data_IF_883646719854
#
_entry.id   IF_883646719854
#
_cell.length_a   1.000
_cell.length_b   1.000
_cell.length_c   1.000
_cell.angle_alpha   90.00
_cell.angle_beta   90.00
_cell.angle_gamma   90.00
#
_symmetry.space_group_name_H-M   'P 1'
#
loop_
_entity.id
_entity.type
_entity.pdbx_description
1 polymer ?
#
# COMPACT_ATOMS: atom_id res chain seq x y z
N UNK A 1 6.61 -11.26 -7.02
CA UNK A 1 5.18 -11.45 -6.01
C UNK A 1 4.27 -9.82 -6.80
N UNK A 2 2.88 -10.46 -7.02
CA UNK A 2 1.99 -9.24 -7.31
C UNK A 2 0.39 -9.73 -6.57
N UNK A 3 -0.14 -8.57 -6.31
CA UNK A 3 -1.29 -9.03 -5.31
C UNK A 3 -2.48 -8.67 -6.41
N UNK A 4 -3.13 -9.60 -6.08
CA UNK A 4 -4.50 -9.50 -6.88
C UNK A 4 -6.07 -8.68 -6.89
N UNK A 5 -5.81 -8.12 -5.41
CA UNK A 5 -6.74 -7.54 -5.03
C UNK A 5 -6.89 -5.91 -5.19
N UNK A 6 -7.58 -5.57 -5.58
CA UNK A 6 -8.23 -4.05 -5.90
C UNK A 6 -8.83 -3.02 -4.70
N UNK A 7 -8.59 -1.87 -4.81
CA UNK A 7 -9.61 -0.28 -4.13
C UNK A 7 -10.63 -0.51 -4.77
N UNK A 8 -10.91 -1.23 -5.58
CA UNK A 8 -12.56 -0.81 -6.34
C UNK A 8 -13.28 -1.98 -5.78
N UNK A 9 -14.62 -1.77 -5.26
CA UNK A 9 -15.57 -2.70 -5.05
C UNK A 9 -16.44 -3.56 -6.48
N UNK A 10 -16.72 -4.51 -6.23
CA UNK A 10 -17.70 -5.26 -6.90
C UNK A 10 -18.74 -4.96 -7.56
N UNK A 11 -19.32 -3.31 -7.56
CA UNK A 11 -20.08 -2.79 -7.72
C UNK A 11 -19.70 -1.56 -8.87
N UNK A 12 -18.02 -1.42 -9.02
CA UNK A 12 -17.22 -0.73 -10.00
C UNK A 12 -17.95 -1.52 -11.45
N UNK A 13 -18.11 -1.45 -12.30
CA UNK A 13 -17.59 -1.97 -13.32
C UNK A 13 -15.99 -2.14 -14.22
N UNK A 14 -15.70 -3.26 -14.20
CA UNK A 14 -14.51 -3.53 -14.52
C UNK A 14 -14.05 -3.72 -15.76
N UNK A 15 -14.53 -2.81 -16.35
CA UNK A 15 -14.65 -2.70 -18.04
C UNK A 15 -12.51 -1.92 -18.35
N UNK A 16 -12.57 -3.26 -19.73
CA UNK A 16 -11.02 -2.48 -20.36
C UNK A 16 -10.80 -1.62 -21.18
N UNK A 17 -10.69 -0.59 -21.14
CA UNK A 17 -10.71 0.16 -22.54
C UNK A 17 -8.91 0.10 -23.32
N UNK A 18 -9.27 -0.79 -24.63
CA UNK A 18 -7.68 -1.03 -25.43
C UNK A 18 -7.70 0.69 -26.41
N UNK A 19 -6.79 1.75 -26.00
CA UNK A 19 -6.16 2.65 -27.39
C UNK A 19 -5.13 2.29 -28.02
N UNK A 20 -4.59 3.15 -28.81
CA UNK A 20 -3.66 3.37 -29.41
C UNK A 20 -2.45 3.22 -28.32
N UNK A 21 -1.70 2.49 -28.10
CA UNK A 21 -0.37 2.28 -27.06
C UNK A 21 -0.75 2.43 -25.61
N UNK A 22 -2.11 2.79 -24.98
CA UNK A 22 -2.79 2.34 -24.13
C UNK A 22 -3.51 1.74 -23.36
N UNK A 23 -3.92 1.25 -22.19
CA UNK A 23 -4.91 0.64 -21.81
C UNK A 23 -5.59 1.41 -20.31
N UNK A 24 -6.94 1.60 -20.25
CA UNK A 24 -7.60 2.15 -19.31
C UNK A 24 -8.75 1.43 -18.32
N UNK A 25 -9.08 1.54 -17.55
CA UNK A 25 -9.94 0.81 -16.70
C UNK A 25 -9.32 0.75 -15.28
N UNK A 26 -10.70 0.32 -14.01
CA UNK A 26 -10.34 0.43 -12.85
C UNK A 26 -9.26 -0.81 -12.44
N UNK A 27 -8.27 -0.83 -11.58
CA UNK A 27 -6.93 -0.95 -11.19
C UNK A 27 -6.38 -2.28 -12.33
N UNK A 28 -6.14 -1.66 -13.39
CA UNK A 28 -5.21 -1.86 -14.20
C UNK A 28 -3.52 -1.83 -13.93
N UNK A 29 -3.27 -0.99 -13.35
CA UNK A 29 -2.26 -0.71 -13.12
C UNK A 29 -1.59 -1.27 -11.52
N UNK A 30 -2.91 -1.00 -10.07
CA UNK A 30 -2.81 -1.98 -8.80
C UNK A 30 -3.55 -2.37 -9.21
N UNK A 31 -3.45 -3.81 -8.96
CA UNK A 31 -2.14 -4.07 -9.92
C UNK A 31 -2.53 -5.63 -10.30
N UNK A 32 -3.20 -5.25 -11.43
CA UNK A 32 -3.31 -6.29 -12.77
C UNK A 32 -2.26 -6.18 -13.53
N UNK A 33 -1.60 -5.00 -13.50
CA UNK A 33 0.14 -5.35 -14.91
C UNK A 33 0.63 -5.82 -14.13
N UNK A 34 0.92 -5.44 -13.02
CA UNK A 34 1.79 -6.54 -11.92
C UNK A 34 1.81 -8.39 -12.37
N UNK A 35 0.50 -8.57 -11.89
CA UNK A 35 0.04 -9.93 -11.65
C UNK A 35 0.18 -10.48 -13.66
N UNK A 36 -0.49 -9.74 -14.46
CA UNK A 36 0.02 -10.20 -15.78
C UNK A 36 1.40 -10.06 -16.33
N UNK A 37 2.41 -9.33 -15.78
CA UNK A 37 3.28 -9.32 -15.85
C UNK A 37 4.03 -10.71 -15.51
N UNK A 38 3.83 -10.94 -14.35
CA UNK A 38 4.09 -12.26 -13.39
C UNK A 38 3.69 -13.88 -14.52
N UNK A 39 2.52 -13.81 -14.47
CA UNK A 39 1.63 -14.50 -15.73
C UNK A 39 2.49 -14.77 -16.57
N UNK A 40 2.52 -13.65 -17.52
CA UNK A 40 3.39 -13.81 -18.72
C UNK A 40 4.98 -14.25 -18.54
N UNK A 41 5.60 -14.49 -17.25
CA UNK A 41 6.96 -14.34 -17.46
C UNK A 41 7.84 -15.84 -17.54
N UNK A 42 7.19 -17.00 -17.33
CA UNK A 42 7.53 -18.46 -17.90
C UNK A 42 7.31 -18.16 -19.54
N UNK A 43 6.03 -17.81 -19.90
CA UNK A 43 6.42 -17.94 -21.39
C UNK A 43 7.39 -16.73 -22.09
N UNK A 44 7.79 -15.38 -21.60
CA UNK A 44 8.70 -14.85 -22.25
C UNK A 44 10.36 -15.21 -22.15
N UNK A 45 10.41 -16.02 -21.12
CA UNK A 45 11.93 -16.90 -20.34
C UNK A 45 12.08 -17.96 -21.54
N UNK A 46 10.51 -18.41 -22.01
CA UNK A 46 10.83 -19.48 -23.08
C UNK A 46 11.61 -18.79 -24.25
N UNK A 47 10.10 -17.54 -24.85
CA UNK A 47 10.70 -17.20 -25.83
C UNK A 47 11.85 -16.53 -26.23
N UNK A 48 12.10 -15.90 -25.01
CA UNK A 48 13.95 -15.94 -25.23
C UNK A 48 15.08 -16.55 -25.21
N UNK A 49 14.71 -17.97 -25.08
CA UNK A 49 15.51 -19.12 -24.12
C UNK A 49 16.23 -18.95 -22.96
N UNK A 50 15.56 -18.00 -22.20
CA UNK A 50 16.54 -18.30 -21.31
C UNK A 50 15.86 -19.39 -19.98
N UNK A 51 17.18 -19.86 -19.47
CA UNK A 51 17.01 -21.38 -18.55
C UNK A 51 17.79 -20.48 -17.57
N UNK A 52 16.55 -20.25 -16.13
CA UNK A 52 17.30 -20.23 -14.61
C UNK A 52 18.05 -21.71 -14.39
N UNK A 53 18.91 -21.35 -13.49
CA UNK A 53 19.46 -22.46 -12.71
C UNK A 53 18.72 -22.93 -11.75
N UNK A 54 17.91 -21.89 -11.16
CA UNK A 54 17.11 -22.05 -9.45
C UNK A 54 15.67 -21.66 -10.10
N UNK A 55 14.18 -22.51 -9.44
CA UNK A 55 13.13 -22.38 -9.38
C UNK A 55 12.66 -20.67 -8.88
N UNK A 56 11.72 -20.54 -9.65
CA UNK A 56 11.14 -19.34 -10.31
C UNK A 56 9.83 -19.60 -9.28
N UNK A 57 9.72 -18.73 -7.99
CA UNK A 57 8.45 -18.56 -7.22
C UNK A 57 7.88 -17.63 -7.58
N UNK A 58 6.40 -18.09 -8.28
CA UNK A 58 5.60 -17.01 -8.65
C UNK A 58 4.31 -16.67 -7.56
N UNK A 59 4.21 -15.85 -7.18
CA UNK A 59 3.10 -15.43 -6.14
C UNK A 59 2.16 -14.64 -6.60
N UNK A 60 0.90 -14.92 -6.29
CA UNK A 60 -0.08 -14.04 -6.40
C UNK A 60 -0.89 -13.93 -5.37
N UNK A 61 -0.48 -13.03 -4.68
CA UNK A 61 -1.81 -13.41 -3.24
C UNK A 61 -2.83 -11.90 -3.20
N UNK A 62 -3.11 -11.93 -2.26
CA UNK A 62 -4.25 -10.59 -2.04
C UNK A 62 -4.10 -10.30 -0.90
N UNK A 63 -5.21 -9.44 -0.36
CA UNK A 63 -5.33 -8.99 1.42
C UNK A 63 -4.03 -7.80 1.09
N UNK A 64 -3.17 -7.19 0.12
CA UNK A 64 -2.65 -6.39 0.33
C UNK A 64 -2.93 -4.89 0.79
N UNK A 65 -4.60 -4.55 -0.23
CA UNK A 65 -4.96 -2.98 0.07
C UNK A 65 -6.34 -2.93 0.83
N UNK A 66 -6.71 -1.65 1.12
CA UNK A 66 -8.02 -1.65 2.14
C UNK A 66 -7.72 -1.70 3.25
N UNK A 67 -8.04 -2.46 3.94
CA UNK A 67 -8.46 -3.47 5.58
C UNK A 67 -7.51 -3.99 6.03
N UNK A 68 -6.92 -4.66 4.69
CA UNK A 68 -5.96 -5.64 4.76
C UNK A 68 -4.48 -5.18 5.41
N UNK A 69 -3.45 -6.10 5.94
CA UNK A 69 -2.58 -5.80 6.50
C UNK A 69 -1.47 -6.80 5.61
N UNK A 70 -1.31 -7.22 4.37
CA UNK A 70 -0.07 -8.03 3.74
C UNK A 70 -0.40 -9.20 3.76
N UNK A 71 -1.80 -9.64 5.11
CA UNK A 71 -1.72 -11.23 5.40
C UNK A 71 -1.63 -12.39 4.11
N UNK A 72 -1.82 -12.40 2.99
CA UNK A 72 -2.02 -12.61 1.67
C UNK A 72 -0.33 -13.42 1.26
N UNK A 73 0.60 -12.23 1.91
CA UNK A 73 1.70 -12.01 1.51
C UNK A 73 2.38 -12.96 2.67
N UNK A 74 2.40 -12.69 3.95
CA UNK A 74 2.83 -12.69 5.23
C UNK A 74 2.35 -14.32 5.33
N UNK A 75 1.39 -14.70 5.08
CA UNK A 75 0.99 -16.26 5.16
C UNK A 75 1.46 -17.64 4.04
N UNK A 76 1.33 -16.78 3.16
CA UNK A 76 2.66 -17.18 1.78
C UNK A 76 4.09 -17.93 2.47
N UNK A 77 4.28 -16.57 3.14
CA UNK A 77 5.98 -16.53 3.23
C UNK A 77 6.14 -17.50 4.96
N UNK A 78 5.28 -17.60 6.24
CA UNK A 78 5.11 -18.35 6.78
C UNK A 78 4.89 -19.81 6.63
N UNK A 79 4.13 -20.53 5.46
CA UNK A 79 4.53 -21.49 4.94
C UNK A 79 4.96 -22.12 3.93
N UNK A 80 6.20 -20.98 3.41
CA UNK A 80 7.01 -21.51 2.39
C UNK A 80 8.22 -22.40 3.00
N UNK A 81 8.26 -23.67 2.88
CA UNK A 81 9.33 -24.48 3.02
C UNK A 81 10.58 -24.30 2.01
N UNK A 82 10.66 -23.62 0.75
CA UNK A 82 11.57 -23.56 -0.25
C UNK A 82 12.38 -22.29 0.23
N UNK A 83 13.88 -22.67 0.60
CA UNK A 83 14.71 -21.15 0.65
C UNK A 83 14.61 -20.43 -0.46
N UNK A 84 14.53 -19.49 -0.21
CA UNK A 84 14.70 -17.86 -1.37
C UNK A 84 15.62 -17.65 -1.38
N UNK A 85 16.44 -16.25 -2.19
CA UNK A 85 17.48 -15.77 -2.46
C UNK A 85 17.14 -14.35 -2.47
N UNK A 86 16.07 -14.24 -3.03
CA UNK A 86 15.52 -12.86 -3.35
C UNK A 86 14.07 -12.41 -3.34
N UNK A 87 13.46 -11.29 -3.28
CA UNK A 87 12.30 -11.51 -3.36
C UNK A 87 11.95 -9.79 -4.35
N UNK A 88 11.04 -10.20 -5.66
CA UNK A 88 10.89 -8.75 -6.40
C UNK A 88 9.54 -9.01 -6.27
N UNK A 89 8.89 -7.79 -5.30
CA UNK A 89 7.29 -6.86 -5.91
C UNK A 89 7.30 -6.64 -7.32
N UNK A 90 6.71 -6.78 -7.88
CA UNK A 90 6.02 -6.79 -9.33
C UNK A 90 4.89 -5.22 -9.10
N UNK A 91 4.82 -4.39 -9.35
CA UNK A 91 3.64 -3.35 -9.38
C UNK A 91 3.79 -3.20 -11.02
N UNK A 92 2.48 -2.71 -11.53
CA UNK A 92 2.01 -1.90 -13.06
C UNK A 92 2.47 -0.91 -12.79
N UNK A 93 2.66 0.08 -12.16
CA UNK A 93 3.16 1.53 -11.60
C UNK A 93 4.43 1.51 -11.01
N UNK A 94 5.20 2.40 -11.35
CA UNK A 94 5.31 3.75 -12.22
C UNK A 94 7.07 3.17 -12.32
N UNK A 95 6.99 3.13 -13.86
CA UNK A 95 8.22 2.77 -14.62
C UNK A 95 9.47 3.74 -13.68
N UNK A 96 10.87 2.67 -13.27
CA UNK A 96 11.75 4.01 -12.55
C UNK A 96 11.78 3.31 -11.02
N UNK A 97 10.35 3.04 -10.40
CA UNK A 97 10.07 2.96 -8.73
C UNK A 97 11.34 1.79 -8.49
N UNK A 98 11.84 2.28 -7.49
CA UNK A 98 12.62 0.88 -6.71
C UNK A 98 12.85 1.42 -5.42
N UNK A 99 11.85 0.31 -4.72
CA UNK A 99 11.41 0.14 -3.10
C UNK A 99 12.35 -0.80 -2.69
N UNK A 100 13.46 -0.62 -1.80
CA UNK A 100 14.34 -0.92 -0.82
C UNK A 100 13.62 -1.25 0.23
N UNK A 101 13.04 -0.36 0.86
CA UNK A 101 12.41 0.14 2.44
C UNK A 101 11.25 0.35 2.04
N UNK A 102 10.68 -0.50 3.37
CA UNK A 102 9.37 -0.07 3.60
C UNK A 102 8.90 0.22 4.83
N UNK A 103 7.75 1.65 4.74
CA UNK A 103 7.00 2.75 5.88
C UNK A 103 6.87 1.40 6.60
N UNK A 104 6.64 1.71 8.11
CA UNK A 104 5.93 1.43 9.12
C UNK A 104 4.56 1.83 8.61
N UNK A 105 3.20 1.16 8.94
CA UNK A 105 1.92 1.73 8.93
C UNK A 105 0.98 1.82 10.13
N UNK A 106 0.40 2.40 10.12
CA UNK A 106 -1.02 1.98 11.02
C UNK A 106 -1.97 2.63 10.29
N UNK A 107 -2.92 1.61 10.32
CA UNK A 107 -4.06 2.30 10.16
C UNK A 107 -5.41 1.17 10.91
N UNK A 108 -6.50 2.83 11.14
CA UNK A 108 -7.36 2.35 12.10
C UNK A 108 -8.65 3.53 11.84
N UNK A 109 -9.75 2.91 12.47
CA UNK A 109 -11.02 3.51 12.80
C UNK A 109 -11.38 3.95 13.74
N UNK A 110 -12.10 5.29 13.66
CA UNK A 110 -12.72 5.42 15.15
C UNK A 110 -13.82 5.91 14.64
N UNK A 111 -14.74 5.07 15.77
CA UNK A 111 -16.11 5.23 15.66
C UNK A 111 -16.96 6.62 17.14
N UNK A 112 -17.61 6.75 16.43
CA UNK A 112 -18.14 8.27 17.14
C UNK A 112 -19.63 8.17 17.14
N UNK A 113 -20.23 7.83 18.46
CA UNK A 113 -21.74 7.59 19.02
C UNK A 113 -22.07 8.72 19.78
N UNK A 114 -23.24 9.42 19.43
CA UNK A 114 -24.13 10.21 20.51
C UNK A 114 -24.55 9.50 21.15
N UNK A 115 -24.71 9.59 22.83
CA UNK A 115 -25.89 9.33 23.40
C UNK A 115 -27.47 8.86 22.66
N UNK A 116 -28.00 8.05 23.08
CA UNK A 116 -29.44 8.15 22.49
C UNK A 116 -30.66 9.57 23.36
N UNK A 117 -30.40 9.77 23.82
CA UNK A 117 -31.11 10.52 24.82
C UNK A 117 -31.00 11.99 24.61
N UNK A 118 -29.79 12.22 23.08
CA UNK A 118 -29.32 13.17 22.99
C UNK A 118 -30.11 13.53 22.32
N UNK A 119 -31.51 14.77 22.57
CA UNK A 119 -32.23 15.34 21.82
C UNK A 119 -31.99 16.37 21.44
N UNK A 120 -31.09 16.99 20.50
CA UNK A 120 -31.50 18.34 19.77
C UNK A 120 -32.26 19.61 19.88
N UNK A 121 -33.46 19.02 19.94
CA UNK A 121 -34.60 19.94 20.38
C UNK A 121 -34.51 20.18 21.75
N UNK A 122 -34.00 19.35 22.50
CA UNK A 122 -34.06 19.71 24.02
C UNK A 122 -32.75 20.79 24.71
N UNK A 123 -31.54 20.42 23.81
CA UNK A 123 -30.22 20.85 24.41
C UNK A 123 -29.46 21.55 23.62
N UNK A 124 -30.02 22.08 22.27
CA UNK A 124 -28.92 22.30 21.26
C UNK A 124 -27.59 21.55 20.60
N UNK A 125 -28.13 20.31 20.88
CA UNK A 125 -27.15 19.45 20.74
C UNK A 125 -26.70 19.17 19.20
N UNK A 126 -25.43 19.00 18.77
CA UNK A 126 -24.91 19.18 17.62
C UNK A 126 -25.07 17.63 17.74
N UNK A 127 -25.26 16.66 16.15
CA UNK A 127 -25.17 15.57 15.91
C UNK A 127 -23.70 15.11 15.57
N UNK A 128 -23.56 13.64 15.70
CA UNK A 128 -22.27 13.32 15.25
C UNK A 128 -21.72 14.19 14.11
N UNK A 129 -21.90 14.69 13.15
CA UNK A 129 -21.38 15.27 12.14
C UNK A 129 -20.10 16.43 12.84
N UNK A 130 -20.91 17.43 14.16
CA UNK A 130 -20.65 18.07 14.57
C UNK A 130 -19.19 17.55 15.52
N UNK A 131 -19.46 16.55 16.03
CA UNK A 131 -18.77 15.77 17.01
C UNK A 131 -17.10 15.50 16.09
N UNK A 132 -17.62 14.78 15.37
CA UNK A 132 -16.72 14.30 14.25
C UNK A 132 -15.53 15.15 13.92
N UNK A 133 -16.43 16.20 13.39
CA UNK A 133 -15.73 17.36 12.74
C UNK A 133 -15.04 17.52 13.92
N UNK A 134 -15.59 18.20 15.23
CA UNK A 134 -14.62 18.68 16.38
C UNK A 134 -13.14 17.88 16.70
N UNK A 135 -13.23 16.41 16.17
CA UNK A 135 -12.49 15.27 16.61
C UNK A 135 -11.38 15.11 15.70
N UNK A 136 -11.99 15.63 14.69
CA UNK A 136 -10.83 16.07 13.35
C UNK A 136 -9.88 16.99 13.66
N UNK A 137 -10.61 17.93 13.89
CA UNK A 137 -9.67 19.00 14.46
C UNK A 137 -8.82 19.18 15.29
N UNK A 138 -9.21 18.39 16.64
CA UNK A 138 -8.41 17.80 17.68
C UNK A 138 -7.11 17.28 17.32
N UNK A 139 -7.25 15.90 16.24
CA UNK A 139 -6.12 15.11 15.90
C UNK A 139 -5.24 15.37 14.65
N UNK A 140 -5.87 16.88 13.58
CA UNK A 140 -4.86 17.50 13.27
C UNK A 140 -3.99 18.23 13.76
N UNK A 141 -4.06 18.35 15.63
CA UNK A 141 -2.85 19.45 15.90
C UNK A 141 -1.95 18.49 16.50
N UNK A 142 -1.54 17.07 16.18
CA UNK A 142 -0.75 16.45 16.43
C UNK A 142 0.55 16.44 14.98
N UNK A 143 1.13 16.74 16.02
CA UNK A 143 2.66 17.01 14.87
C UNK A 143 3.36 15.83 14.46
N UNK A 144 3.81 15.82 12.87
CA UNK A 144 4.15 14.86 12.58
C UNK A 144 5.72 15.24 12.06
N UNK A 145 6.67 14.63 12.63
CA UNK A 145 7.77 14.43 12.39
C UNK A 145 8.22 14.37 10.61
N UNK A 146 8.46 15.41 9.75
CA UNK A 146 8.54 15.84 8.15
C UNK A 146 9.99 14.66 8.01
N UNK A 147 11.27 15.21 8.97
CA UNK A 147 12.02 14.62 8.41
C UNK A 147 12.41 13.15 8.44
N UNK A 148 11.22 12.18 9.09
CA UNK A 148 11.28 10.55 9.19
C UNK A 148 9.82 10.24 8.32
N UNK A 149 9.41 11.28 7.04
CA UNK A 149 8.24 10.61 6.30
C UNK A 149 7.22 10.42 6.84
N UNK A 150 7.01 11.08 8.10
CA UNK A 150 5.85 10.77 9.03
C UNK A 150 4.93 11.75 8.21
N UNK A 151 3.38 10.34 7.92
CA UNK A 151 1.95 11.45 7.08
C UNK A 151 0.98 10.47 7.87
N UNK A 152 0.07 11.76 8.63
CA UNK A 152 -1.26 10.94 9.11
C UNK A 152 -2.43 11.77 7.26
N UNK A 153 -2.93 10.60 7.33
CA UNK A 153 -4.02 10.60 6.21
C UNK A 153 -4.96 10.41 6.72
N UNK A 154 -6.29 11.21 6.79
CA UNK A 154 -7.92 10.60 6.60
C UNK A 154 -8.59 10.00 5.44
N UNK A 155 -8.29 8.70 5.34
CA UNK A 155 -9.03 8.31 4.33
C UNK A 155 -10.31 8.43 4.21
N UNK A 156 -11.25 8.35 5.37
CA UNK A 156 -12.76 8.22 4.75
C UNK A 156 -13.51 8.51 5.30
N UNK A 157 -14.63 9.39 5.85
CA UNK A 157 -15.39 9.63 6.96
C UNK A 157 -17.18 9.26 6.20
N UNK A 158 -17.47 8.50 6.87
CA UNK A 158 -19.13 8.35 6.90
C UNK A 158 -19.71 8.65 8.02
N UNK A 159 -20.79 9.64 7.97
CA UNK A 159 -21.49 10.29 8.84
C UNK A 159 -22.81 10.80 8.18
N UNK A 160 -23.99 10.47 8.51
CA UNK A 160 -25.28 11.08 8.20
C UNK A 160 -25.60 10.51 6.52
N UNK A 161 -26.96 10.68 5.95
CA UNK A 161 -27.46 10.01 4.86
C UNK A 161 -28.81 11.09 4.31
N UNK A 162 -28.89 12.09 5.55
CA UNK A 162 -30.20 12.57 5.19
C UNK A 162 -30.41 14.13 5.53
N UNK A 163 -30.71 14.91 4.79
CA UNK A 163 -31.18 16.24 4.96
C UNK A 163 -31.85 16.89 5.99
N UNK A 164 -32.77 15.95 6.53
CA UNK A 164 -33.57 16.41 8.24
C UNK A 164 -33.49 15.54 9.61
N UNK A 165 -31.95 14.61 9.45
CA UNK A 165 -32.24 14.02 10.59
C UNK A 165 -30.47 14.15 10.77
N UNK A 166 -30.50 14.48 12.15
CA UNK A 166 -29.10 14.84 12.98
C UNK A 166 -28.92 13.42 13.42
N UNK A 167 -27.47 12.83 12.80
CA UNK A 167 -26.80 11.21 12.40
C UNK A 167 -26.34 11.16 14.29
N UNK A 168 -26.41 10.27 14.64
CA UNK A 168 -25.98 9.84 15.58
C UNK A 168 -24.68 9.43 16.01
N UNK A 169 -24.35 8.28 14.55
CA UNK A 169 -22.79 7.70 14.49
C UNK A 169 -21.89 8.59 13.39
N UNK A 170 -21.03 8.23 13.48
CA UNK A 170 -20.19 8.69 12.46
C UNK A 170 -18.74 7.84 12.46
N UNK A 171 -18.20 7.34 11.97
CA UNK A 171 -16.62 6.36 11.54
C UNK A 171 -15.72 7.16 10.65
N UNK A 172 -14.87 7.71 11.32
CA UNK A 172 -13.40 8.37 10.74
C UNK A 172 -12.54 7.17 10.21
N UNK A 173 -11.90 6.98 8.73
CA UNK A 173 -10.45 5.87 8.81
C UNK A 173 -9.03 6.81 8.66
N UNK A 174 -8.58 6.57 9.00
CA UNK A 174 -7.25 7.28 8.96
C UNK A 174 -6.18 5.85 8.74
N UNK A 175 -5.05 6.73 8.26
CA UNK A 175 -3.74 6.01 8.39
C UNK A 175 -2.18 6.77 8.44
N UNK A 176 -1.58 6.17 9.42
CA UNK A 176 -0.25 6.91 9.68
C UNK A 176 0.47 5.69 8.71
N UNK A 177 1.55 6.35 8.80
CA UNK A 177 3.05 5.90 7.71
C UNK A 177 4.18 6.81 8.68
N UNK A 178 5.18 6.10 8.81
CA UNK A 178 6.68 6.60 8.94
C UNK A 178 7.89 5.74 8.85
N UNK A 179 9.10 5.97 8.71
CA UNK A 179 10.03 5.79 8.44
C UNK A 179 10.61 4.99 10.09
N UNK A 180 9.77 5.88 11.05
CA UNK A 180 10.53 5.40 12.78
C UNK A 180 9.14 4.36 13.02
N UNK A 181 9.20 3.28 13.86
CA UNK A 181 8.64 2.58 14.26
C UNK A 181 7.66 3.26 15.93
N UNK A 182 8.77 4.02 16.29
CA UNK A 182 8.14 4.97 17.64
C UNK A 182 7.25 5.84 17.71
N UNK A 183 7.64 6.93 16.60
CA UNK A 183 7.02 8.01 16.05
C UNK A 183 5.38 7.18 15.97
N UNK A 184 5.24 5.95 15.30
CA UNK A 184 3.63 5.24 14.78
C UNK A 184 3.34 5.03 16.32
N UNK A 185 4.09 4.33 17.38
CA UNK A 185 3.75 4.25 18.75
C UNK A 185 3.02 5.53 19.36
N UNK A 186 3.62 6.65 19.43
CA UNK A 186 3.70 7.85 19.99
C UNK A 186 2.55 8.31 19.66
N UNK A 187 2.44 8.14 18.20
CA UNK A 187 1.40 9.01 17.37
C UNK A 187 -0.08 8.12 17.42
N UNK A 188 0.17 6.52 17.85
CA UNK A 188 -1.18 5.95 18.70
C UNK A 188 -1.78 5.91 19.56
N UNK A 189 -0.45 6.45 20.74
CA UNK A 189 -0.68 7.19 21.98
C UNK A 189 -1.95 7.64 22.00
N UNK A 190 -1.43 8.99 21.27
CA UNK A 190 -1.82 10.64 21.31
C UNK A 190 -3.08 10.34 20.55
N UNK A 191 -3.33 9.72 19.64
CA UNK A 191 -4.93 9.12 18.95
C UNK A 191 -5.95 8.67 20.00
N UNK A 192 -5.76 7.67 21.23
CA UNK A 192 -5.91 7.06 21.88
C UNK A 192 -6.36 7.96 23.38
N UNK A 193 -5.53 8.87 23.73
CA UNK A 193 -5.64 10.32 24.71
C UNK A 193 -6.72 11.03 24.09
N UNK A 194 -6.91 11.32 22.88
CA UNK A 194 -7.35 12.37 22.64
C UNK A 194 -8.94 12.08 21.86
N UNK A 195 -9.19 10.66 22.27
CA UNK A 195 -10.40 9.92 21.80
C UNK A 195 -10.50 9.44 23.23
N UNK A 196 -10.01 9.54 24.20
CA UNK A 196 -10.15 9.20 25.65
C UNK A 196 -11.16 10.39 25.74
N UNK A 197 -10.25 11.46 25.56
CA UNK A 197 -10.43 13.15 26.45
C UNK A 197 -11.72 13.77 25.49
N UNK A 198 -12.03 13.32 24.64
CA UNK A 198 -12.96 13.82 23.61
C UNK A 198 -13.92 13.40 23.87
N UNK A 199 -14.54 11.72 24.42
CA UNK A 199 -15.19 11.36 25.05
C UNK A 199 -16.02 11.85 26.44
N UNK A 200 -14.49 12.19 27.25
CA UNK A 200 -15.24 12.83 28.34
C UNK A 200 -15.72 14.09 28.66
N UNK A 201 -15.09 14.75 27.35
CA UNK A 201 -15.92 16.46 27.73
C UNK A 201 -17.17 16.19 26.83
N UNK A 202 -17.42 15.74 26.10
CA UNK A 202 -18.69 15.63 25.43
C UNK A 202 -19.71 14.46 25.38
N UNK A 203 -19.28 13.94 26.47
CA UNK A 203 -20.46 12.68 26.65
C UNK A 203 -20.95 11.68 25.55
N UNK A 204 -19.97 11.75 24.20
CA UNK A 204 -20.04 10.48 23.62
C UNK A 204 -18.89 9.71 23.22
N UNK A 205 -19.55 8.62 23.21
CA UNK A 205 -18.72 7.25 23.19
C UNK A 205 -17.73 7.36 21.52
N UNK A 206 -16.79 7.34 21.83
CA UNK A 206 -15.63 7.30 21.15
C UNK A 206 -14.81 6.23 21.07
N UNK A 207 -14.71 5.09 19.91
CA UNK A 207 -13.59 4.33 20.06
C UNK A 207 -13.10 4.17 18.84
N UNK A 208 -11.72 3.59 19.35
CA UNK A 208 -10.52 3.44 18.57
C UNK A 208 -10.32 2.08 17.95
N UNK A 209 -10.29 1.91 16.68
CA UNK A 209 -9.76 -0.17 16.44
C UNK A 209 -8.59 0.33 15.61
N UNK A 210 -7.64 -0.58 15.82
CA UNK A 210 -6.21 -0.50 14.80
C UNK A 210 -6.73 -1.94 13.99
N UNK A 211 -6.77 -1.58 12.35
CA UNK A 211 -6.87 -2.10 11.70
C UNK A 211 -6.00 -3.14 10.82
N UNK A 212 -4.86 -2.31 11.03
CA UNK A 212 -3.94 -2.80 10.66
C UNK A 212 -2.34 -2.18 11.06
N UNK A 213 -1.55 -2.98 11.82
CA UNK A 213 -0.22 -2.30 12.16
C UNK A 213 0.87 -3.10 11.76
N UNK A 214 2.54 -2.41 10.73
CA UNK A 214 2.97 -2.74 10.75
C UNK A 214 4.30 -2.24 10.75
N UNK A 215 5.58 -3.14 11.16
CA UNK A 215 6.87 -2.02 11.19
C UNK A 215 7.48 -1.87 9.71
N UNK A 216 8.04 -0.78 10.27
CA UNK A 216 9.10 0.21 8.83
C UNK A 216 10.04 -1.25 8.68
N UNK A 217 10.81 -1.39 7.23
CA UNK A 217 12.13 -2.14 7.23
C UNK A 217 13.06 -2.13 6.01
N UNK A 218 13.95 -2.46 6.30
CA UNK A 218 14.45 -1.99 5.22
C UNK A 218 16.01 -3.02 4.56
N UNK A 219 16.56 -3.31 3.24
CA UNK A 219 17.76 -3.47 2.92
C UNK A 219 18.83 -2.63 2.56
N UNK A 220 19.86 -2.98 3.13
CA UNK A 220 20.95 -1.46 2.87
C UNK A 220 21.34 -1.16 1.23
N UNK A 221 21.21 0.06 1.30
CA UNK A 221 22.01 0.97 -0.23
C UNK A 221 22.73 -0.22 -0.67
N UNK A 222 23.90 -0.25 -0.25
CA UNK A 222 25.06 -1.03 -0.80
C UNK A 222 24.26 -2.56 -0.68
N UNK A 223 23.29 -3.66 -0.32
CA UNK A 223 23.12 -4.53 -0.87
C UNK A 223 23.39 -4.99 -2.56
N UNK A 224 23.77 -6.00 -2.62
CA UNK A 224 24.14 -6.53 -4.02
C UNK A 224 22.84 -5.90 -5.33
N UNK A 225 21.48 -6.52 -4.38
CA UNK A 225 20.18 -6.39 -5.12
C UNK A 225 19.67 -5.34 -5.61
N UNK A 226 20.12 -4.11 -4.44
CA UNK A 226 19.71 -2.88 -4.95
C UNK A 226 20.28 -2.29 -5.87
N UNK A 227 22.11 -2.73 -5.48
CA UNK A 227 23.04 -1.74 -6.45
C UNK A 227 22.62 -2.25 -7.97
N UNK A 228 22.48 -3.47 -7.96
CA UNK A 228 22.25 -3.85 -9.49
C UNK A 228 21.19 -3.81 -10.21
N UNK A 229 20.00 -3.63 -9.08
CA UNK A 229 18.31 -3.13 -9.76
C UNK A 229 18.53 -1.93 -10.29
N UNK A 230 19.72 -1.09 -9.58
CA UNK A 230 19.71 0.56 -10.36
C UNK A 230 20.87 0.33 -11.39
N UNK A 231 21.83 -0.06 -11.40
CA UNK A 231 22.89 -0.71 -12.61
C UNK A 231 21.76 -0.83 -13.81
N UNK A 232 20.87 -1.85 -13.98
CA UNK A 232 19.51 -2.52 -14.68
C UNK A 232 19.01 -1.60 -15.50
N UNK A 233 18.52 -0.85 -14.13
CA UNK A 233 17.22 0.31 -14.95
C UNK A 233 18.33 1.60 -15.72
N UNK A 234 19.32 2.30 -15.25
CA UNK A 234 20.40 3.17 -16.01
C UNK A 234 21.09 2.41 -17.42
N UNK A 235 21.11 1.37 -17.34
CA UNK A 235 21.68 1.06 -18.80
C UNK A 235 19.90 0.67 -19.59
N UNK A 236 18.94 0.23 -18.88
CA UNK A 236 17.72 0.07 -19.98
C UNK A 236 17.48 1.38 -20.00
N UNK A 237 18.50 2.89 -19.83
CA UNK A 237 17.57 4.14 -19.85
C UNK A 237 16.48 4.65 -19.30
N UNK A 238 16.49 3.89 -17.82
CA UNK A 238 15.42 4.38 -16.68
C UNK A 238 15.87 4.84 -15.70
N UNK A 239 15.52 6.17 -15.35
CA UNK A 239 15.73 7.15 -14.23
C UNK A 239 15.21 6.17 -13.00
N UNK A 240 16.14 5.86 -11.99
CA UNK A 240 15.73 5.06 -10.68
C UNK A 240 15.10 6.31 -9.26
N UNK A 241 14.07 5.90 -9.34
CA UNK A 241 13.13 6.45 -8.15
C UNK A 241 12.64 5.74 -6.99
N UNK A 242 14.08 6.46 -6.48
CA UNK A 242 13.70 5.80 -4.99
C UNK A 242 12.58 6.43 -3.95
N UNK A 243 11.88 5.03 -3.76
CA UNK A 243 10.75 5.87 -2.61
C UNK A 243 10.33 4.54 -1.85
N UNK A 244 10.13 4.98 -0.65
CA UNK A 244 9.72 3.53 0.49
C UNK A 244 8.10 2.75 -0.22
N UNK A 245 8.13 1.86 0.34
CA UNK A 245 6.91 0.68 -0.08
C UNK A 245 6.14 1.28 0.74
N UNK A 246 4.89 0.75 0.28
CA UNK A 246 4.08 0.63 2.12
C UNK A 246 2.66 -0.67 1.64
N UNK A 247 3.33 -1.40 0.66
CA UNK A 247 2.85 -2.48 0.28
C UNK A 247 3.61 -4.11 0.82
N UNK A 248 3.49 -4.93 -0.12
CA UNK A 248 3.99 -6.63 0.58
C UNK A 248 5.43 -6.73 0.52
N UNK A 249 6.05 -6.08 0.12
CA UNK A 249 7.55 -5.57 0.30
C UNK A 249 8.12 -5.51 1.75
N UNK A 250 6.98 -4.86 2.40
CA UNK A 250 7.61 -5.19 4.35
C UNK A 250 7.09 -6.30 4.49
N UNK A 251 6.09 -7.55 4.13
CA UNK A 251 6.65 -9.32 3.75
C UNK A 251 7.67 -9.77 4.11
N UNK A 252 8.13 -9.58 2.94
CA UNK A 252 9.56 -10.15 2.28
C UNK A 252 10.82 -9.79 3.61
N UNK A 253 10.76 -8.51 3.31
CA UNK A 253 12.02 -8.07 4.19
C UNK A 253 11.75 -8.70 5.25
N UNK A 254 10.72 -7.80 6.49
CA UNK A 254 10.77 -8.33 8.14
C UNK A 254 10.75 -10.31 8.02
N UNK A 255 11.01 -10.62 6.69
CA UNK A 255 10.62 -12.63 7.07
C UNK A 255 12.07 -12.91 6.60
N UNK A 256 13.05 -12.22 6.35
CA UNK A 256 14.58 -12.00 6.33
C UNK A 256 14.80 -12.24 4.63
N UNK A 257 14.38 -12.17 3.72
CA UNK A 257 14.60 -12.29 2.41
C UNK A 257 14.57 -10.74 2.10
N UNK A 258 15.82 -10.89 0.94
CA UNK A 258 16.51 -9.28 0.51
C UNK A 258 15.25 -8.91 -0.47
N UNK A 259 14.85 -7.80 -0.92
CA UNK A 259 13.84 -8.11 -1.63
C UNK A 259 13.62 -6.65 -2.10
N UNK A 260 12.98 -6.01 -3.38
CA UNK A 260 13.24 -4.68 -3.82
C UNK A 260 11.61 -5.05 -4.51
N UNK A 261 10.91 -3.74 -4.91
CA UNK A 261 9.87 -3.39 -5.88
C UNK A 261 10.34 -2.53 -6.69
N UNK A 262 9.94 -3.23 -8.04
CA UNK A 262 9.92 -2.61 -9.31
C UNK A 262 8.74 -2.34 -9.73
N UNK A 263 8.45 -0.93 -10.75
CA UNK A 263 7.19 -0.71 -11.40
C UNK A 263 7.58 -0.61 -12.83
N UNK A 264 6.72 -1.54 -13.41
CA UNK A 264 6.58 -1.89 -14.95
C UNK A 264 6.37 -0.80 -16.04
N UNK A 265 5.14 0.45 -15.75
CA UNK A 265 5.17 1.26 -17.19
C UNK A 265 5.17 2.85 -16.37
N UNK A 266 4.30 3.40 -17.04
CA UNK A 266 3.78 5.00 -16.79
C UNK A 266 2.27 4.87 -16.80
N UNK A 267 2.14 5.85 -15.50
CA UNK A 267 0.42 5.27 -15.73
C UNK A 267 -0.43 6.94 -15.08
N UNK A 268 -1.06 6.87 -15.72
CA UNK A 268 -2.24 7.97 -15.38
C UNK A 268 -3.08 7.84 -14.17
N UNK A 269 -3.54 8.73 -13.60
CA UNK A 269 -5.24 8.68 -12.55
C UNK A 269 -4.82 7.62 -11.77
N UNK A 270 -3.73 7.16 -11.05
CA UNK A 270 -3.52 6.01 -9.94
C UNK A 270 -4.88 5.40 -9.04
N UNK A 271 -5.05 4.86 -8.83
CA UNK A 271 -6.46 4.75 -8.07
C UNK A 271 -8.19 5.21 -8.17
N UNK A 272 -7.85 5.52 -9.68
CA UNK A 272 -9.01 6.39 -10.36
C UNK A 272 -9.40 5.53 -11.15
N UNK A 273 -11.40 5.30 -11.19
CA UNK A 273 -11.73 4.44 -12.32
C UNK A 273 -11.37 4.30 -13.47
N UNK A 274 -10.79 5.81 -14.32
CA UNK A 274 -9.71 5.84 -15.26
C UNK A 274 -8.43 5.88 -15.19
N UNK A 275 -7.71 5.10 -14.48
CA UNK A 275 -6.98 4.26 -14.75
C UNK A 275 -6.05 3.85 -15.35
N UNK A 276 -5.35 4.48 -15.89
CA UNK A 276 -4.09 4.49 -17.49
C UNK A 276 -3.23 4.23 -17.61
N UNK A 277 -2.62 2.95 -18.22
CA UNK A 277 -1.24 2.13 -18.52
C UNK A 277 -1.01 2.25 -19.63
N UNK A 278 0.42 3.26 -20.02
CA UNK A 278 1.11 3.06 -21.17
C UNK A 278 1.95 1.90 -21.47
N UNK A 279 1.57 1.59 -22.37
CA UNK A 279 2.26 0.01 -23.52
C UNK A 279 3.13 0.50 -24.00
N UNK A 280 3.88 1.28 -24.66
CA UNK A 280 5.48 1.45 -24.56
C UNK A 280 6.64 1.50 -23.61
N UNK A 281 6.54 2.41 -23.02
CA UNK A 281 7.11 1.95 -21.17
C UNK A 281 6.98 0.38 -20.67
N UNK A 282 6.32 -0.54 -20.98
CA UNK A 282 6.22 -1.61 -20.53
C UNK A 282 7.01 -2.87 -21.15
N UNK A 283 7.63 -2.70 -22.08
CA UNK A 283 9.03 -3.11 -22.66
C UNK A 283 10.15 -3.07 -21.97
N UNK A 284 10.36 -1.68 -21.63
CA UNK A 284 11.78 -1.21 -20.45
C UNK A 284 11.40 -2.12 -19.39
N UNK A 285 10.27 -1.81 -18.53
CA UNK A 285 9.63 -2.29 -17.28
C UNK A 285 10.02 -4.06 -17.50
N UNK A 286 9.65 -4.90 -18.87
CA UNK A 286 9.90 -6.29 -18.56
C UNK A 286 11.31 -6.35 -18.56
N UNK A 287 12.20 -5.80 -19.20
CA UNK A 287 13.41 -6.25 -19.67
C UNK A 287 13.96 -5.87 -18.44
N UNK A 288 13.75 -4.92 -17.60
CA UNK A 288 14.61 -4.65 -16.11
C UNK A 288 13.78 -6.18 -15.74
N UNK A 289 12.81 -6.34 -15.21
CA UNK A 289 12.59 -7.35 -14.24
C UNK A 289 13.18 -8.80 -14.76
N UNK A 290 13.19 -9.25 -16.18
CA UNK A 290 13.79 -10.58 -16.93
C UNK A 290 15.28 -10.02 -16.65
N UNK A 291 16.15 -9.19 -16.51
CA UNK A 291 17.20 -9.02 -16.45
C UNK A 291 18.01 -9.09 -14.92
N UNK A 292 16.79 -8.48 -14.05
CA UNK A 292 16.99 -8.51 -12.90
C UNK A 292 17.05 -10.16 -12.06
N UNK A 293 15.83 -10.76 -12.71
CA UNK A 293 15.39 -12.54 -12.04
C UNK A 293 17.00 -12.83 -13.04
N UNK A 294 18.02 -12.69 -13.79
CA UNK A 294 19.10 -13.29 -14.32
C UNK A 294 19.94 -12.90 -13.31
N UNK A 295 20.15 -11.74 -12.71
CA UNK A 295 21.50 -11.35 -12.33
C UNK A 295 20.98 -12.36 -10.91
N UNK A 296 19.94 -12.47 -10.03
CA UNK A 296 19.60 -13.07 -8.98
C UNK A 296 20.19 -14.43 -9.26
N UNK A 297 19.77 -15.16 -10.40
CA UNK A 297 19.33 -16.97 -10.43
C UNK A 297 21.39 -16.80 -11.01
N UNK A 298 22.05 -15.88 -11.08
CA UNK A 298 23.61 -15.82 -11.30
C UNK A 298 24.42 -15.63 -9.91
N UNK A 299 23.71 -15.36 -9.10
CA UNK A 299 24.30 -15.38 -7.31
C UNK A 299 24.48 -14.04 -6.93
N UNK A 300 24.54 -12.92 -7.66
CA UNK A 300 24.11 -11.69 -6.77
C UNK A 300 23.49 -11.59 -5.14
N UNK A 301 22.81 -12.46 -4.66
CA UNK A 301 22.33 -12.23 -3.51
C UNK A 301 23.21 -13.83 -2.56
N UNK A 302 24.20 -14.61 -2.91
CA UNK A 302 24.82 -15.53 -2.70
C UNK A 302 25.44 -15.11 -1.57
N UNK A 303 25.97 -14.04 -0.82
CA UNK A 303 26.93 -13.51 -0.03
C UNK A 303 26.10 -14.14 1.55
#
# INVERSE_FOLDING_TARGET
>A
MAHADSVFSREVRHEIQVGSGHMCGPGIADNALGLAAMIALPRLLDDLGIRLRDDLILVANSRSLGRANIEGASGFLETMSLPARAGICVEGSTLGRLSYSGLGTLRGEITLQVPSDYDWKRFGASGAISHVTGLINQIREIRSPKERKTQLVFGGLRCGSSFNTSPKQGTLRFEITSEDNDIIGQMEDQLNEICEQFSAETGTLVSMEVVAKRQNCSIPFSHPLVKTTRSIMQEAGITPKVDPSTGDLNALILSGLPAVTLGLTTVENLREINETVQLDPLYAGMTQLVTLIQAIDQGICDS
#
